data_IF_193859299394
#
_entry.id   IF_193859299394
#
_cell.length_a   1.000
_cell.length_b   1.000
_cell.length_c   1.000
_cell.angle_alpha   90.00
_cell.angle_beta   90.00
_cell.angle_gamma   90.00
#
_symmetry.space_group_name_H-M   'P 1'
#
loop_
_entity.id
_entity.type
_entity.pdbx_description
1 polymer ?
#
# COMPACT_ATOMS: atom_id res chain seq x y z
N UNK A 1 39.82 -7.62 2.39
CA UNK A 1 38.50 -7.30 3.38
C UNK A 1 37.36 -7.09 3.08
N UNK A 2 36.23 -7.97 3.21
CA UNK A 2 34.63 -7.86 2.37
C UNK A 2 34.17 -6.17 3.19
N UNK A 3 33.57 -5.37 2.19
CA UNK A 3 32.70 -4.03 2.80
C UNK A 3 31.99 -4.56 4.25
N UNK A 4 31.46 -5.43 3.96
CA UNK A 4 30.69 -5.93 4.71
C UNK A 4 31.11 -6.11 6.72
N UNK A 5 32.61 -6.49 6.18
CA UNK A 5 33.48 -6.71 8.12
C UNK A 5 33.62 -5.20 7.99
N UNK A 6 34.20 -4.27 7.42
CA UNK A 6 34.47 -3.11 7.52
C UNK A 6 33.01 -2.38 8.27
N UNK A 7 31.95 -2.44 8.10
CA UNK A 7 31.22 -1.97 8.31
C UNK A 7 29.90 -2.43 9.71
N UNK A 8 30.38 -3.90 9.93
CA UNK A 8 30.15 -4.57 11.27
C UNK A 8 30.87 -3.94 12.39
N UNK A 9 32.22 -4.05 12.09
CA UNK A 9 33.25 -3.51 13.19
C UNK A 9 32.83 -2.11 13.33
N UNK A 10 32.47 -1.19 12.45
CA UNK A 10 32.18 0.14 12.64
C UNK A 10 30.52 0.07 13.40
N UNK A 11 29.76 -0.83 13.45
CA UNK A 11 28.40 -0.91 13.96
C UNK A 11 28.74 -1.06 15.36
N UNK A 12 29.67 -1.98 15.68
CA UNK A 12 29.93 -2.67 16.85
C UNK A 12 30.90 -1.44 17.77
N UNK A 13 31.18 -0.69 17.27
CA UNK A 13 31.84 0.69 18.20
C UNK A 13 30.60 1.65 18.49
N UNK A 14 29.83 1.52 18.09
CA UNK A 14 28.11 2.20 18.34
C UNK A 14 28.18 1.87 19.82
N UNK A 15 27.42 2.96 20.96
CA UNK A 15 26.55 2.79 21.76
C UNK A 15 25.06 1.86 21.26
N UNK A 16 24.80 1.23 22.70
CA UNK A 16 23.76 0.14 22.45
C UNK A 16 22.41 1.17 22.27
N UNK A 17 21.96 2.28 22.32
CA UNK A 17 21.49 3.20 21.46
C UNK A 17 21.17 3.48 20.03
N UNK A 18 22.44 4.09 19.96
CA UNK A 18 22.74 4.03 18.00
C UNK A 18 22.63 2.68 17.92
N UNK A 19 23.11 1.94 18.33
CA UNK A 19 22.63 0.36 17.59
C UNK A 19 21.14 0.16 17.72
N UNK A 20 20.56 0.28 18.08
CA UNK A 20 18.76 0.36 17.91
C UNK A 20 18.38 1.25 17.01
N UNK A 21 18.89 2.49 16.86
CA UNK A 21 18.56 3.74 16.22
C UNK A 21 19.21 2.99 14.54
N UNK A 22 19.95 2.21 14.26
CA UNK A 22 20.48 1.90 13.19
C UNK A 22 19.57 0.48 12.75
N UNK A 23 19.38 0.00 13.75
CA UNK A 23 18.65 -1.90 12.99
C UNK A 23 17.01 -0.90 12.53
N UNK A 24 16.79 0.45 13.55
CA UNK A 24 15.07 0.65 13.29
C UNK A 24 15.26 1.30 11.54
N UNK A 25 16.23 2.55 11.35
CA UNK A 25 16.79 2.57 10.22
C UNK A 25 16.77 1.77 8.74
N UNK A 26 17.74 0.80 9.13
CA UNK A 26 17.86 -0.26 8.15
C UNK A 26 16.20 -0.78 8.11
N UNK A 27 15.99 -0.98 8.92
CA UNK A 27 14.44 -2.09 8.67
C UNK A 27 13.60 -1.00 8.22
N UNK A 28 13.59 0.32 8.35
CA UNK A 28 12.55 1.08 7.18
C UNK A 28 13.44 1.06 6.32
N UNK A 29 14.58 1.33 5.85
CA UNK A 29 14.79 1.27 4.18
C UNK A 29 14.69 -0.36 3.39
N UNK A 30 14.75 -1.59 4.29
CA UNK A 30 14.30 -2.64 3.70
C UNK A 30 13.25 -2.57 3.36
N UNK A 31 11.93 -2.00 4.33
CA UNK A 31 10.51 -2.01 4.17
C UNK A 31 10.38 -1.14 2.77
N UNK A 32 10.73 -0.12 2.77
CA UNK A 32 10.43 0.60 1.89
C UNK A 32 11.35 0.14 -0.03
N UNK A 33 12.19 -0.45 0.40
CA UNK A 33 12.73 -0.95 -0.97
C UNK A 33 11.98 -2.15 -1.16
N UNK A 34 11.90 -2.86 -0.73
CA UNK A 34 10.35 -4.16 -0.89
C UNK A 34 8.72 -3.59 -0.87
N UNK A 35 8.67 -2.82 -0.26
CA UNK A 35 7.03 -1.81 -1.05
C UNK A 35 6.99 -1.26 -2.15
N UNK A 36 8.72 -0.79 -2.59
CA UNK A 36 8.47 -0.02 -4.21
C UNK A 36 8.22 -1.16 -4.91
N UNK A 37 9.19 -2.10 -4.61
CA UNK A 37 9.78 -3.43 -5.80
C UNK A 37 7.95 -4.27 -5.75
N UNK A 38 7.14 -4.02 -4.40
CA UNK A 38 5.94 -5.18 -4.60
C UNK A 38 4.50 -4.75 -4.94
N UNK A 39 4.31 -3.50 -5.39
CA UNK A 39 3.31 -2.75 -5.81
C UNK A 39 2.91 -2.90 -7.22
N UNK A 40 1.91 -3.95 -7.47
CA UNK A 40 1.63 -4.01 -9.05
C UNK A 40 1.49 -2.58 -9.03
N UNK A 41 0.84 -1.75 -10.52
CA UNK A 41 0.79 -0.77 -11.00
C UNK A 41 -1.11 -1.02 -11.14
N UNK A 42 -1.53 -0.56 -10.50
CA UNK A 42 -3.06 -1.14 -9.80
C UNK A 42 -3.90 -0.03 -11.07
N UNK A 43 -4.26 -1.25 -11.99
CA UNK A 43 -5.27 -0.70 -12.84
C UNK A 43 -6.91 -0.61 -12.00
N UNK A 44 -7.26 0.68 -12.90
CA UNK A 44 -8.80 1.33 -12.26
C UNK A 44 -9.53 -0.31 -13.15
N UNK A 45 -9.23 -0.71 -14.51
CA UNK A 45 -10.08 -1.50 -14.37
C UNK A 45 -9.92 -3.39 -13.83
N UNK A 46 -9.42 -3.23 -12.48
CA UNK A 46 -9.19 -4.23 -11.75
C UNK A 46 -11.09 -4.08 -10.75
N UNK A 47 -11.14 -2.97 -10.48
CA UNK A 47 -12.87 -3.01 -10.27
C UNK A 47 -14.17 -3.52 -11.31
N UNK A 48 -14.18 -3.44 -12.41
CA UNK A 48 -14.76 -3.75 -13.46
C UNK A 48 -15.37 -5.03 -12.95
N UNK A 49 -16.76 -4.65 -12.71
CA UNK A 49 -17.97 -5.54 -13.01
C UNK A 49 -18.31 -6.36 -11.19
N UNK A 50 -17.66 -5.73 -10.37
CA UNK A 50 -17.38 -6.00 -8.69
C UNK A 50 -18.56 -5.67 -8.58
N UNK A 51 -19.60 -4.52 -9.30
CA UNK A 51 -21.19 -4.54 -8.66
C UNK A 51 -22.27 -5.26 -8.97
N UNK A 52 -21.79 -6.04 -10.59
CA UNK A 52 -22.92 -6.87 -10.95
C UNK A 52 -23.70 -7.77 -10.59
N UNK A 53 -23.26 -8.21 -8.70
CA UNK A 53 -24.22 -9.20 -8.30
C UNK A 53 -25.09 -7.69 -7.75
N UNK A 54 -24.36 -7.51 -7.09
CA UNK A 54 -25.21 -6.42 -6.34
C UNK A 54 -26.59 -5.35 -6.95
N UNK A 55 -26.16 -5.05 -8.63
CA UNK A 55 -27.11 -4.16 -9.77
C UNK A 55 -28.25 -5.67 -10.22
N UNK A 56 -27.78 -6.92 -9.28
CA UNK A 56 -28.33 -8.00 -10.74
C UNK A 56 -30.18 -7.71 -10.96
N UNK A 57 -30.37 -7.43 -9.47
CA UNK A 57 -31.85 -7.39 -9.38
C UNK A 57 -32.85 -5.77 -9.26
N UNK A 58 -31.71 -4.89 -9.44
CA UNK A 58 -32.17 -3.50 -9.51
C UNK A 58 -32.29 -3.12 -11.16
N UNK A 59 -33.78 -2.22 -10.91
CA UNK A 59 -33.99 -2.30 -12.92
C UNK A 59 -33.60 -0.30 -12.73
N UNK A 60 -32.31 -0.56 -13.86
CA UNK A 60 -31.56 0.26 -13.73
C UNK A 60 -32.26 1.69 -14.28
N UNK A 61 -33.20 1.79 -14.87
CA UNK A 61 -34.55 2.91 -15.15
C UNK A 61 -34.63 2.79 -13.82
N UNK A 62 -35.67 2.30 -13.02
CA UNK A 62 -36.66 3.04 -11.99
C UNK A 62 -35.49 3.34 -11.23
N UNK A 63 -34.31 3.18 -11.13
CA UNK A 63 -32.96 3.50 -9.81
C UNK A 63 -33.28 4.96 -10.45
N UNK A 64 -32.48 5.19 -11.57
CA UNK A 64 -32.14 6.85 -12.11
C UNK A 64 -33.62 7.13 -11.77
N UNK A 65 -34.43 6.93 -12.17
CA UNK A 65 -35.89 7.58 -11.86
C UNK A 65 -35.91 8.18 -10.72
N UNK A 66 -35.94 6.99 -9.75
CA UNK A 66 -36.12 7.46 -7.96
C UNK A 66 -34.82 8.66 -7.74
N UNK A 67 -33.82 8.77 -8.25
CA UNK A 67 -32.43 8.97 -7.91
C UNK A 67 -32.85 10.61 -8.46
N UNK A 68 -33.38 11.05 -9.77
CA UNK A 68 -33.80 12.08 -10.25
C UNK A 68 -35.20 12.67 -9.14
N UNK A 69 -35.83 12.24 -8.54
CA UNK A 69 -37.15 12.32 -8.37
C UNK A 69 -36.95 12.89 -6.52
N UNK A 70 -35.91 12.40 -6.48
CA UNK A 70 -35.30 12.80 -4.93
C UNK A 70 -34.06 13.71 -5.23
N UNK A 71 -33.78 14.08 -6.14
CA UNK A 71 -32.70 15.70 -6.14
C UNK A 71 -34.08 16.74 -6.68
N UNK A 72 -35.04 16.38 -7.21
CA UNK A 72 -36.16 17.21 -7.49
C UNK A 72 -36.94 17.76 -6.07
N UNK A 73 -36.40 18.52 -5.67
CA UNK A 73 -36.28 19.50 -4.07
C UNK A 73 -37.64 19.90 -3.90
#
# INVERSE_FOLDING_TARGET
MSHYQELLEQAKNLTAEEQLKLVEDLSILIRQQLTITSKPKRSILELRGLGKEIWGNIDAQEYVNQERDSWNG
#
